data_IF_418571942158
#
_entry.id   IF_418571942158
#
_cell.length_a   1.000
_cell.length_b   1.000
_cell.length_c   1.000
_cell.angle_alpha   90.00
_cell.angle_beta   90.00
_cell.angle_gamma   90.00
#
_symmetry.space_group_name_H-M   'P 1'
#
loop_
_entity.id
_entity.type
_entity.pdbx_description
1 polymer ?
#
# COMPACT_ATOMS: atom_id res chain seq x y z
N UNK A 1 -19.30 -9.10 6.75
CA UNK A 1 -18.76 -10.47 7.10
C UNK A 1 -18.98 -10.72 5.61
N UNK A 2 -18.59 -10.88 4.98
CA UNK A 2 -18.90 -11.59 3.02
C UNK A 2 -19.08 -13.11 3.56
N UNK A 3 -20.16 -13.24 3.22
CA UNK A 3 -20.19 -15.40 2.82
C UNK A 3 -19.70 -15.44 1.95
N UNK A 4 -19.03 -16.83 2.12
CA UNK A 4 -18.70 -17.64 1.04
C UNK A 4 -19.87 -18.83 0.75
N UNK A 5 -20.08 -18.77 -0.51
CA UNK A 5 -20.82 -19.35 -0.92
C UNK A 5 -20.71 -20.36 -2.30
N UNK A 6 -21.20 -21.41 -2.42
CA UNK A 6 -20.82 -22.68 -3.63
C UNK A 6 -22.29 -22.68 -4.41
N UNK A 7 -21.47 -22.39 -6.03
CA UNK A 7 -22.58 -22.51 -7.45
C UNK A 7 -22.86 -23.73 -6.90
N UNK A 8 -23.96 -24.23 -8.07
CA UNK A 8 -24.80 -25.13 -8.58
C UNK A 8 -23.74 -26.36 -9.50
N UNK A 9 -22.64 -25.49 -9.80
CA UNK A 9 -21.26 -25.95 -10.86
C UNK A 9 -20.31 -26.47 -10.02
N UNK A 10 -20.73 -26.13 -8.63
CA UNK A 10 -19.02 -27.06 -7.14
C UNK A 10 -18.28 -25.74 -7.10
N UNK A 11 -18.15 -24.56 -8.15
CA UNK A 11 -17.77 -23.17 -7.65
C UNK A 11 -17.83 -22.36 -6.36
N UNK A 12 -16.85 -22.11 -5.50
CA UNK A 12 -17.16 -21.32 -5.18
C UNK A 12 -17.52 -19.57 -5.24
N UNK A 13 -17.91 -18.82 -4.61
CA UNK A 13 -18.00 -17.41 -5.36
C UNK A 13 -18.74 -16.35 -3.74
N UNK A 14 -18.28 -15.23 -3.48
CA UNK A 14 -18.63 -14.44 -2.63
C UNK A 14 -18.85 -12.70 -3.81
N UNK A 15 -19.09 -12.10 -2.81
CA UNK A 15 -19.79 -10.72 -3.38
C UNK A 15 -19.63 -9.64 -1.84
N UNK A 16 -18.68 -8.44 -2.36
CA UNK A 16 -18.84 -7.14 -1.43
C UNK A 16 -19.47 -5.91 -2.67
N UNK A 17 -20.33 -5.27 -1.48
CA UNK A 17 -20.59 -4.11 -1.87
C UNK A 17 -19.82 -3.24 -1.92
N UNK A 18 -19.51 -2.30 -3.17
CA UNK A 18 -18.67 -1.12 -3.42
C UNK A 18 -19.43 0.20 -2.62
N UNK A 19 -19.22 0.98 -1.88
CA UNK A 19 -19.58 2.20 -1.15
C UNK A 19 -19.51 2.86 -2.07
N UNK A 20 -21.02 3.70 -1.72
CA UNK A 20 -21.40 5.02 -2.75
C UNK A 20 -20.03 6.16 -3.11
N UNK A 21 -19.78 6.53 -2.20
CA UNK A 21 -18.92 7.57 -2.20
C UNK A 21 -17.36 6.93 -2.42
N UNK A 22 -16.85 5.61 -3.22
CA UNK A 22 -15.90 5.88 -3.84
C UNK A 22 -16.04 4.68 -5.34
N UNK A 23 -17.28 4.64 -5.74
CA UNK A 23 -18.23 3.51 -6.31
C UNK A 23 -17.40 4.49 -7.61
N UNK A 24 -17.50 5.46 -8.30
CA UNK A 24 -16.99 5.77 -9.70
C UNK A 24 -15.12 5.92 -9.49
N UNK A 25 -14.76 6.04 -8.66
CA UNK A 25 -13.65 6.05 -9.02
C UNK A 25 -12.68 3.68 -8.91
N UNK A 26 -13.90 3.64 -7.95
CA UNK A 26 -13.21 2.29 -8.11
C UNK A 26 -13.95 1.35 -9.48
N UNK A 27 -14.61 1.67 -10.07
CA UNK A 27 -15.50 1.24 -11.46
C UNK A 27 -14.60 1.92 -12.87
N UNK A 28 -14.04 2.98 -12.03
CA UNK A 28 -12.89 3.60 -13.03
C UNK A 28 -11.21 2.52 -12.95
N UNK A 29 -11.15 1.98 -11.72
CA UNK A 29 -9.97 1.64 -11.46
C UNK A 29 -10.07 -0.13 -11.79
N UNK A 30 -11.00 -0.62 -10.92
CA UNK A 30 -10.90 -2.13 -10.96
C UNK A 30 -12.26 -2.53 -11.67
N UNK A 31 -12.82 -1.75 -12.99
CA UNK A 31 -14.17 -2.29 -13.64
C UNK A 31 -15.30 -2.36 -13.10
N UNK A 32 -15.56 -2.37 -11.70
CA UNK A 32 -16.43 -3.39 -11.56
C UNK A 32 -17.49 -2.00 -10.33
N UNK A 33 -18.30 -1.57 -10.40
CA UNK A 33 -19.32 -0.06 -10.14
C UNK A 33 -19.71 -0.50 -8.39
N UNK A 34 -20.15 -2.39 -8.52
CA UNK A 34 -21.49 -2.06 -7.04
C UNK A 34 -20.86 -3.36 -6.40
N UNK A 35 -20.63 -4.22 -7.12
CA UNK A 35 -19.71 -4.83 -6.16
C UNK A 35 -18.34 -6.02 -6.88
N UNK A 36 -17.74 -6.07 -5.82
CA UNK A 36 -16.48 -6.58 -5.94
C UNK A 36 -17.00 -8.17 -6.10
N UNK A 37 -16.08 -8.88 -6.90
CA UNK A 37 -16.69 -10.94 -6.92
C UNK A 37 -15.35 -11.68 -6.41
N UNK A 38 -15.13 -12.52 -5.83
CA UNK A 38 -14.45 -13.86 -5.84
C UNK A 38 -15.12 -14.72 -6.52
N UNK A 39 -14.39 -15.38 -7.46
CA UNK A 39 -14.81 -16.74 -7.95
C UNK A 39 -13.68 -18.00 -7.67
N UNK A 40 -14.12 -18.95 -7.23
CA UNK A 40 -12.86 -19.78 -7.26
C UNK A 40 -13.00 -21.18 -7.71
N UNK A 41 -12.53 -21.95 -8.45
CA UNK A 41 -12.95 -23.52 -8.85
C UNK A 41 -13.40 -24.41 -7.92
N UNK A 42 -13.94 -25.26 -8.84
CA UNK A 42 -14.99 -26.31 -7.83
C UNK A 42 -14.34 -27.10 -6.93
N UNK A 43 -12.99 -27.50 -7.69
CA UNK A 43 -11.71 -28.16 -6.76
C UNK A 43 -10.97 -27.90 -5.98
N UNK A 44 -11.71 -26.57 -5.12
CA UNK A 44 -10.47 -25.91 -4.13
C UNK A 44 -11.15 -26.24 -2.87
N UNK A 45 -10.50 -26.75 -2.23
CA UNK A 45 -10.97 -27.31 -0.45
C UNK A 45 -11.66 -26.31 -0.41
N UNK A 46 -12.21 -26.60 0.71
CA UNK A 46 -13.20 -25.55 1.97
C UNK A 46 -12.33 -24.69 3.17
N UNK A 47 -11.24 -25.82 3.47
CA UNK A 47 -10.11 -24.84 3.94
C UNK A 47 -9.71 -23.62 3.29
N UNK A 48 -8.60 -24.12 2.20
CA UNK A 48 -8.38 -23.17 1.20
C UNK A 48 -9.20 -21.47 0.76
N UNK A 49 -10.35 -22.64 0.53
CA UNK A 49 -11.76 -21.48 -0.17
C UNK A 49 -11.78 -20.51 0.68
N UNK A 50 -12.06 -20.62 2.50
CA UNK A 50 -12.35 -19.73 3.55
C UNK A 50 -10.74 -18.78 3.40
N UNK A 51 -9.62 -19.37 3.72
CA UNK A 51 -8.25 -18.82 3.87
C UNK A 51 -8.48 -17.52 2.45
N UNK A 52 -8.27 -17.81 1.24
CA UNK A 52 -8.53 -17.35 0.22
C UNK A 52 -10.00 -16.03 0.19
N UNK A 53 -11.01 -16.16 0.77
CA UNK A 53 -12.16 -15.29 1.14
C UNK A 53 -11.79 -14.19 2.06
N UNK A 54 -10.95 -14.58 2.67
CA UNK A 54 -10.33 -13.99 3.51
C UNK A 54 -8.95 -12.88 3.36
N UNK A 55 -8.54 -13.14 2.54
CA UNK A 55 -7.26 -12.09 1.52
C UNK A 55 -8.38 -11.36 0.72
N UNK A 56 -8.97 -12.00 0.22
CA UNK A 56 -9.81 -11.22 -0.50
C UNK A 56 -10.53 -10.13 -0.22
N UNK A 57 -11.36 -10.42 0.65
CA UNK A 57 -12.30 -9.74 1.71
C UNK A 57 -11.39 -8.43 2.34
N UNK A 58 -9.80 -8.78 2.47
CA UNK A 58 -8.95 -7.65 3.80
C UNK A 58 -8.69 -6.81 2.22
N UNK A 59 -8.17 -7.56 1.64
CA UNK A 59 -7.79 -6.71 0.02
C UNK A 59 -9.05 -5.55 -0.27
N UNK A 60 -10.17 -5.72 -0.84
CA UNK A 60 -10.96 -5.29 -0.88
C UNK A 60 -12.07 -4.40 -0.28
N UNK A 61 -11.89 -4.58 1.19
CA UNK A 61 -11.81 -3.30 2.29
C UNK A 61 -10.64 -2.53 2.02
N UNK A 62 -9.45 -2.76 1.54
CA UNK A 62 -8.32 -2.02 1.20
C UNK A 62 -8.43 -0.77 0.18
N UNK A 63 -8.58 -1.55 -0.42
CA UNK A 63 -8.89 -0.69 -1.54
C UNK A 63 -9.93 0.27 -1.62
N UNK A 64 -10.95 0.20 -0.74
CA UNK A 64 -12.26 1.73 -0.43
C UNK A 64 -11.17 2.13 -0.13
N UNK A 65 -10.56 2.05 1.57
CA UNK A 65 -10.18 2.40 2.55
C UNK A 65 -9.07 3.49 1.87
N UNK A 66 -8.33 2.86 0.58
CA UNK A 66 -7.21 3.94 0.14
C UNK A 66 -7.87 4.80 -0.83
N UNK A 67 -8.97 4.41 -1.38
CA UNK A 67 -9.98 5.16 -2.29
C UNK A 67 -10.82 6.45 -1.24
N UNK A 68 -10.93 6.41 -0.04
CA UNK A 68 -11.04 6.91 0.59
C UNK A 68 -10.06 8.14 1.49
N UNK A 69 -8.61 7.64 1.98
CA UNK A 69 -7.98 8.30 1.83
C UNK A 69 -7.43 8.95 0.74
N UNK A 70 -6.85 8.71 -0.30
CA UNK A 70 -7.20 9.25 -1.40
C UNK A 70 -8.00 10.59 -1.14
N UNK A 71 -9.54 10.29 -1.27
CA UNK A 71 -9.85 11.83 -1.29
C UNK A 71 -10.16 12.73 -0.03
N UNK A 72 -9.53 12.23 0.84
CA UNK A 72 -9.56 12.96 1.78
C UNK A 72 -8.02 13.83 2.27
N UNK A 73 -7.10 13.23 1.44
CA UNK A 73 -5.64 13.71 1.68
C UNK A 73 -4.92 13.51 2.82
N UNK A 74 -5.30 12.58 3.48
CA UNK A 74 -4.94 12.78 5.04
C UNK A 74 -3.94 11.71 4.85
N UNK A 75 -3.24 11.01 3.90
CA UNK A 75 -2.23 10.24 4.33
C UNK A 75 -0.85 10.65 4.52
N UNK A 76 -0.13 10.11 5.28
CA UNK A 76 1.33 10.01 5.55
C UNK A 76 1.96 10.53 3.64
N UNK A 77 2.66 11.41 3.50
CA UNK A 77 3.88 12.48 2.47
C UNK A 77 4.68 10.88 2.84
N UNK A 78 5.55 10.80 1.39
CA UNK A 78 6.59 10.07 0.98
C UNK A 78 7.95 11.22 0.44
N UNK A 79 8.60 11.17 0.86
CA UNK A 79 10.10 11.62 -0.05
C UNK A 79 10.19 10.42 -1.36
N UNK A 80 10.80 10.87 -2.68
CA UNK A 80 11.03 9.47 -3.10
C UNK A 80 12.57 8.52 -2.84
N UNK A 81 12.89 8.74 -1.58
CA UNK A 81 13.90 7.84 -1.05
C UNK A 81 13.43 7.11 0.21
N UNK A 82 12.31 7.67 0.71
CA UNK A 82 11.52 7.07 1.89
C UNK A 82 10.61 5.84 0.65
N UNK A 83 10.06 6.39 -0.27
CA UNK A 83 9.12 5.60 -1.44
C UNK A 83 10.12 4.28 -2.02
N UNK A 84 11.35 4.37 -1.98
CA UNK A 84 12.45 3.44 -2.42
C UNK A 84 12.47 2.33 -1.05
N UNK A 85 12.90 3.15 -0.31
CA UNK A 85 13.31 2.12 1.04
C UNK A 85 11.64 1.40 1.57
N UNK A 86 10.96 2.08 0.90
CA UNK A 86 9.64 1.46 1.56
C UNK A 86 9.43 0.32 0.45
N UNK A 87 9.19 0.51 -0.91
CA UNK A 87 9.52 -0.65 -2.12
C UNK A 87 10.36 -1.82 -1.23
N UNK A 88 11.53 -1.41 -0.64
CA UNK A 88 12.60 -2.51 -0.25
C UNK A 88 11.78 -3.44 1.04
N UNK A 89 11.20 -2.34 1.57
CA UNK A 89 10.34 -3.38 3.00
C UNK A 89 9.69 -4.49 2.17
N UNK A 90 8.65 -3.66 0.97
CA UNK A 90 7.68 -4.31 0.35
C UNK A 90 8.25 -5.62 -0.75
N UNK A 91 9.37 -5.42 -0.80
CA UNK A 91 9.81 -6.45 -1.61
C UNK A 91 10.58 -7.77 -0.87
N UNK A 92 11.37 -7.64 0.41
CA UNK A 92 11.27 -8.30 1.81
C UNK A 92 10.07 -9.56 1.82
N UNK A 93 9.07 -8.12 1.97
CA UNK A 93 7.60 -9.01 2.67
C UNK A 93 6.82 -9.73 1.28
N UNK A 94 6.92 -9.61 -0.16
CA UNK A 94 6.33 -9.96 -0.84
C UNK A 94 7.38 -10.99 -1.57
N UNK A 95 8.55 -11.22 -1.19
CA UNK A 95 9.29 -12.75 -1.51
C UNK A 95 9.23 -13.35 -0.34
N UNK A 96 8.76 -12.98 1.21
CA UNK A 96 8.41 -14.05 2.54
C UNK A 96 7.27 -14.74 2.10
N UNK A 97 6.50 -13.97 1.35
CA UNK A 97 4.90 -14.68 1.62
C UNK A 97 4.65 -16.06 0.48
N UNK A 98 5.79 -15.85 -0.33
CA UNK A 98 6.32 -16.82 -1.24
C UNK A 98 7.37 -18.39 -1.05
N UNK A 99 8.14 -17.25 -0.52
CA UNK A 99 9.69 -18.07 -0.57
C UNK A 99 9.42 -19.76 0.28
N UNK A 100 8.28 -20.25 1.49
CA UNK A 100 8.67 -21.22 2.21
C UNK A 100 7.91 -22.71 1.12
N UNK A 101 6.76 -21.85 0.29
CA UNK A 101 6.34 -22.83 -0.94
C UNK A 101 5.94 -22.24 -1.95
N UNK A 102 7.12 -21.76 -3.25
CA UNK A 102 7.24 -21.01 -4.10
C UNK A 102 6.39 -21.12 -5.61
N UNK A 103 6.07 -22.68 -5.23
CA UNK A 103 4.75 -23.68 -6.02
C UNK A 103 5.85 -23.64 -7.30
N UNK A 104 4.95 -23.89 -8.50
CA UNK A 104 5.55 -23.71 -9.87
C UNK A 104 6.61 -23.24 -10.33
N UNK A 105 7.61 -23.33 -11.29
CA UNK A 105 8.33 -22.28 -11.83
C UNK A 105 7.55 -21.14 -12.72
N UNK A 106 6.87 -22.13 -13.44
CA UNK A 106 6.35 -21.93 -14.39
C UNK A 106 5.13 -20.87 -14.09
N UNK A 107 4.66 -20.64 -13.04
CA UNK A 107 3.38 -19.58 -12.23
C UNK A 107 4.01 -18.55 -12.45
N UNK A 108 5.35 -18.11 -11.68
CA UNK A 108 6.40 -17.11 -11.85
C UNK A 108 6.75 -16.77 -13.34
N UNK A 109 7.21 -17.95 -14.10
CA UNK A 109 6.81 -17.00 -15.24
C UNK A 109 5.97 -16.10 -16.19
N UNK A 110 4.74 -17.40 -16.43
CA UNK A 110 3.37 -16.64 -16.52
C UNK A 110 3.00 -15.44 -16.37
N UNK A 111 3.18 -15.10 -14.96
CA UNK A 111 3.13 -14.02 -14.36
C UNK A 111 4.19 -12.78 -14.74
N UNK A 112 5.10 -13.20 -14.78
CA UNK A 112 6.31 -11.64 -15.28
C UNK A 112 5.88 -11.87 -16.71
N UNK A 113 5.58 -12.09 -17.45
CA UNK A 113 4.65 -12.58 -18.55
C UNK A 113 3.37 -11.37 -18.86
N UNK A 114 2.38 -11.66 -17.78
CA UNK A 114 1.15 -11.20 -17.80
C UNK A 114 1.63 -9.79 -17.35
N UNK A 115 2.74 -9.26 -16.67
CA UNK A 115 2.98 -7.76 -15.94
C UNK A 115 3.75 -7.23 -17.61
N UNK A 116 4.71 -7.89 -17.97
CA UNK A 116 5.27 -7.02 -19.62
C UNK A 116 4.25 -6.84 -20.37
N UNK A 117 3.86 -8.10 -20.57
CA UNK A 117 2.69 -8.16 -22.23
C UNK A 117 1.95 -7.40 -21.85
N UNK A 118 1.23 -7.64 -20.57
CA UNK A 118 -0.62 -7.55 -20.73
C UNK A 118 -0.53 -6.36 -19.66
N UNK A 119 0.00 -5.71 -18.61
CA UNK A 119 0.13 -4.35 -18.07
C UNK A 119 1.26 -3.45 -18.48
N UNK A 120 1.83 -3.56 -19.28
CA UNK A 120 3.62 -2.43 -19.45
C UNK A 120 3.35 -2.34 -20.91
N UNK A 121 3.36 -3.11 -21.89
CA UNK A 121 3.40 -3.25 -23.08
C UNK A 121 2.11 -2.58 -23.85
N UNK A 122 0.90 -2.90 -23.30
CA UNK A 122 -0.37 -2.00 -24.38
C UNK A 122 0.04 -0.52 -23.63
N UNK A 123 0.64 0.16 -23.14
CA UNK A 123 1.05 1.31 -22.98
C UNK A 123 1.73 2.30 -23.22
N UNK A 124 2.76 1.33 -24.32
CA UNK A 124 3.80 1.33 -25.43
C UNK A 124 3.35 2.22 -26.35
N UNK A 125 4.06 3.54 -26.55
CA UNK A 125 3.98 4.61 -27.76
C UNK A 125 4.04 4.21 -28.96
N UNK A 126 3.08 4.34 -29.92
CA UNK A 126 2.80 4.07 -31.42
C UNK A 126 3.99 3.88 -31.63
N UNK A 127 4.88 4.94 -32.10
CA UNK A 127 6.17 5.10 -32.16
C UNK A 127 7.57 3.71 -32.34
N UNK A 128 6.87 3.48 -30.47
CA UNK A 128 7.74 2.30 -30.27
C UNK A 128 7.52 1.08 -31.05
N UNK A 129 5.77 0.63 -31.17
CA UNK A 129 5.90 -0.47 -32.07
C UNK A 129 6.08 -0.05 -33.40
N UNK A 130 6.43 0.89 -34.14
CA UNK A 130 6.95 1.18 -35.57
C UNK A 130 8.27 0.56 -35.38
N UNK A 131 9.03 1.06 -34.44
CA UNK A 131 10.56 0.52 -34.37
C UNK A 131 10.88 0.66 -33.04
N UNK A 132 10.62 -0.31 -32.36
CA UNK A 132 11.87 -0.63 -31.55
C UNK A 132 12.86 -0.99 -31.43
N UNK A 133 13.69 -0.55 -32.22
CA UNK A 133 15.00 -0.26 -32.88
C UNK A 133 15.47 0.89 -31.79
N UNK A 134 14.44 2.10 -32.45
CA UNK A 134 14.59 3.91 -31.58
C UNK A 134 14.66 3.91 -30.12
N UNK A 135 14.26 2.77 -29.17
CA UNK A 135 14.01 2.41 -27.84
C UNK A 135 14.59 1.69 -27.36
N UNK A 136 15.84 1.09 -27.61
CA UNK A 136 16.44 -0.29 -27.01
C UNK A 136 16.24 -0.80 -25.26
N UNK A 137 16.15 0.31 -24.50
CA UNK A 137 16.39 0.39 -23.34
C UNK A 137 14.32 0.39 -23.13
N UNK A 138 13.51 0.47 -24.00
CA UNK A 138 12.18 0.41 -23.48
C UNK A 138 11.94 1.94 -21.87
N UNK A 139 13.03 2.87 -22.56
CA UNK A 139 12.83 3.93 -21.69
C UNK A 139 11.28 4.58 -21.47
N UNK A 140 10.49 4.59 -22.38
CA UNK A 140 9.19 5.39 -22.39
C UNK A 140 8.36 4.31 -21.29
N UNK A 141 8.52 3.16 -20.59
CA UNK A 141 8.11 2.44 -19.58
C UNK A 141 8.28 3.35 -18.37
N UNK A 142 9.14 4.50 -18.48
CA UNK A 142 9.48 5.51 -16.73
C UNK A 142 8.21 6.39 -16.96
N UNK A 143 8.13 6.85 -18.28
CA UNK A 143 7.11 8.32 -18.75
C UNK A 143 6.20 8.26 -17.92
N UNK A 144 5.78 9.61 -17.41
CA UNK A 144 4.68 9.66 -16.43
C UNK A 144 3.07 9.40 -16.91
N UNK A 145 3.63 9.09 -17.89
CA UNK A 145 1.73 8.90 -18.39
C UNK A 145 1.32 7.39 -18.52
N UNK A 146 2.66 7.05 -18.66
CA UNK A 146 2.57 5.33 -18.91
C UNK A 146 2.85 4.94 -17.44
N UNK A 147 3.29 5.17 -16.39
CA UNK A 147 3.13 4.73 -15.20
C UNK A 147 2.02 5.03 -14.48
N UNK A 148 1.64 6.52 -14.81
CA UNK A 148 -0.06 6.66 -14.40
C UNK A 148 -0.91 5.66 -14.52
N UNK A 149 -1.13 5.27 -16.06
CA UNK A 149 -2.23 4.25 -16.74
C UNK A 149 -1.53 2.71 -16.30
N UNK A 150 -0.46 2.37 -15.64
CA UNK A 150 -0.55 1.02 -15.51
C UNK A 150 -0.18 1.02 -13.46
N UNK A 151 -0.43 1.94 -13.65
CA UNK A 151 -0.27 1.97 -11.52
C UNK A 151 -1.48 1.22 -11.09
N UNK A 152 -2.49 1.42 -11.23
CA UNK A 152 -3.56 0.67 -10.51
C UNK A 152 -3.08 -0.86 -10.41
N UNK A 153 -2.88 -1.46 -12.18
CA UNK A 153 -2.82 -2.66 -11.84
C UNK A 153 -1.72 -3.21 -11.08
N UNK A 154 -0.20 -2.68 -11.42
CA UNK A 154 0.77 -2.87 -10.66
C UNK A 154 0.67 -2.79 -9.26
N UNK A 155 -0.22 -2.03 -8.57
CA UNK A 155 -0.87 -1.47 -6.80
C UNK A 155 -1.26 -2.87 -7.21
N UNK A 156 -2.17 -3.60 -7.49
CA UNK A 156 -3.16 -4.92 -7.36
C UNK A 156 -1.76 -6.01 -7.40
N UNK A 157 -1.26 -6.61 -8.25
CA UNK A 157 -0.53 -7.61 -8.94
C UNK A 157 0.27 -7.91 -7.47
N UNK A 158 1.52 -6.42 -6.96
CA UNK A 158 1.93 -5.86 -6.15
C UNK A 158 1.55 -6.34 -4.89
N UNK A 159 0.22 -6.47 -4.58
CA UNK A 159 -0.41 -6.70 -3.17
C UNK A 159 0.01 -5.28 -2.47
N UNK A 160 -0.11 -3.93 -3.12
CA UNK A 160 0.23 -3.01 -2.65
C UNK A 160 -0.34 -2.55 -0.88
N UNK A 161 -1.70 -2.56 -1.62
CA UNK A 161 -2.82 -2.45 -0.07
C UNK A 161 -2.50 -3.12 0.71
N UNK A 162 -2.45 -4.80 0.48
CA UNK A 162 -1.91 -5.57 1.71
C UNK A 162 -0.98 -5.35 2.35
N UNK A 163 0.06 -5.02 1.76
CA UNK A 163 1.34 -4.45 2.28
C UNK A 163 1.38 -3.43 3.25
N UNK A 164 0.88 -2.20 2.58
CA UNK A 164 0.48 -1.15 3.41
C UNK A 164 -0.35 -1.49 4.59
N UNK A 165 -1.54 -2.12 4.50
CA UNK A 165 -2.33 -2.35 5.44
C UNK A 165 -1.33 -3.34 6.59
N UNK A 166 -0.57 -4.11 6.24
CA UNK A 166 0.06 -4.65 6.93
C UNK A 166 1.49 -3.89 7.76
N UNK A 167 1.84 -2.67 7.28
CA UNK A 167 2.92 -1.80 7.72
C UNK A 167 2.00 -0.89 8.81
N UNK A 168 0.76 -0.85 8.71
CA UNK A 168 -0.37 0.20 9.26
C UNK A 168 0.32 1.51 8.13
N UNK A 169 0.52 1.91 7.52
CA UNK A 169 0.47 2.94 6.42
C UNK A 169 -0.31 3.50 5.76
N UNK A 170 -0.82 4.63 6.19
CA UNK A 170 -1.81 5.46 4.45
C UNK A 170 -0.95 6.46 3.94
N UNK A 171 -1.32 6.19 3.03
CA UNK A 171 0.01 7.05 1.83
C UNK A 171 -1.09 8.23 1.39
N UNK A 172 -0.99 9.25 1.15
CA UNK A 172 -1.73 10.13 0.42
C UNK A 172 -1.40 9.83 -1.23
N UNK A 173 -2.13 10.73 -1.99
CA UNK A 173 -1.79 10.13 -3.36
C UNK A 173 -0.51 10.23 -4.08
N UNK A 174 0.22 11.31 -3.65
CA UNK A 174 1.49 11.30 -4.30
C UNK A 174 2.46 10.64 -3.54
N UNK A 175 2.37 10.29 -2.53
CA UNK A 175 2.74 9.52 -1.88
C UNK A 175 2.52 7.84 -2.06
N UNK A 176 1.70 7.87 -2.37
CA UNK A 176 1.44 6.48 -2.92
C UNK A 176 1.98 6.30 -4.22
N UNK A 177 1.93 7.30 -5.50
CA UNK A 177 2.04 7.20 -6.17
C UNK A 177 3.76 7.24 -6.62
N UNK A 178 4.21 7.52 -5.65
CA UNK A 178 5.96 7.40 -5.38
C UNK A 178 6.31 5.93 -5.14
N UNK A 179 5.38 5.75 -4.21
CA UNK A 179 5.68 4.31 -3.81
C UNK A 179 5.32 2.97 -4.43
N UNK A 180 4.37 3.43 -5.28
CA UNK A 180 3.59 2.31 -6.09
C UNK A 180 4.77 2.12 -7.76
N UNK A 181 5.33 3.37 -7.93
CA UNK A 181 6.48 3.40 -8.79
C UNK A 181 7.53 2.58 -8.60
N UNK A 182 8.13 3.12 -7.58
CA UNK A 182 9.52 1.93 -7.21
C UNK A 182 9.22 0.95 -6.67
N UNK A 183 7.79 -0.02 -6.36
CA UNK A 183 7.19 -1.11 -6.20
C UNK A 183 7.53 -1.36 -7.91
N UNK A 184 7.08 -1.34 -8.98
CA UNK A 184 7.27 -1.56 -10.43
C UNK A 184 8.23 -1.75 -10.61
N UNK A 185 9.38 -0.99 -10.28
CA UNK A 185 10.68 -1.19 -10.61
C UNK A 185 11.36 -2.57 -10.22
N UNK A 186 10.35 -2.61 -9.12
CA UNK A 186 11.07 -4.18 -8.44
C UNK A 186 10.66 -5.42 -7.86
N UNK A 187 9.04 -4.88 -8.81
CA UNK A 187 8.33 -6.22 -8.77
C UNK A 187 8.61 -7.48 -9.93
N UNK A 188 9.35 -6.95 -11.37
CA UNK A 188 9.88 -8.35 -12.17
C UNK A 188 11.22 -9.21 -11.42
N UNK A 189 12.16 -8.18 -10.71
CA UNK A 189 12.84 -8.72 -10.04
C UNK A 189 12.59 -9.58 -9.16
N UNK A 190 11.58 -9.39 -8.26
CA UNK A 190 11.03 -10.35 -7.23
C UNK A 190 10.02 -11.51 -7.34
N UNK A 191 9.37 -11.40 -8.51
CA UNK A 191 9.25 -12.38 -9.32
C UNK A 191 10.02 -13.75 -10.18
N UNK A 192 11.40 -12.93 -10.73
CA UNK A 192 12.45 -13.45 -10.71
C UNK A 192 12.95 -14.64 -9.87
N UNK A 193 13.42 -13.75 -8.72
CA UNK A 193 13.37 -14.49 -7.86
C UNK A 193 13.03 -15.64 -7.28
N UNK A 194 11.73 -15.59 -7.32
CA UNK A 194 10.44 -16.37 -6.89
C UNK A 194 10.45 -17.51 -8.14
N UNK A 195 10.84 -17.17 -9.02
CA UNK A 195 10.96 -18.09 -10.23
C UNK A 195 12.12 -19.00 -10.10
N UNK A 196 13.54 -18.39 -9.55
CA UNK A 196 14.56 -19.02 -9.37
C UNK A 196 14.68 -20.44 -7.86
N UNK A 197 13.75 -19.56 -6.85
CA UNK A 197 12.93 -20.37 -5.92
C UNK A 197 12.78 -21.33 -5.77
N UNK A 198 11.74 -21.23 -6.95
CA UNK A 198 10.74 -22.39 -7.82
C UNK A 198 11.36 -23.27 -8.27
N UNK A 199 12.54 -23.35 -8.88
CA UNK A 199 13.56 -24.16 -9.43
C UNK A 199 14.56 -24.59 -8.61
N UNK A 200 14.90 -24.13 -7.44
CA UNK A 200 15.55 -25.02 -6.40
C UNK A 200 16.90 -23.99 -6.02
N UNK A 201 17.25 -22.82 -6.81
CA UNK A 201 17.70 -22.45 -6.45
C UNK A 201 17.97 -21.31 -5.26
N UNK A 202 18.29 -21.15 -4.16
CA UNK A 202 18.24 -20.65 -2.71
C UNK A 202 19.37 -19.58 -2.47
N UNK A 203 20.20 -19.46 -3.62
CA UNK A 203 21.87 -18.54 -3.70
C UNK A 203 20.88 -17.25 -3.08
N UNK A 204 21.59 -16.12 -2.60
CA UNK A 204 21.55 -15.20 -1.47
C UNK A 204 21.08 -14.18 -2.92
N UNK A 205 20.17 -13.79 -2.38
CA UNK A 205 19.55 -12.23 -2.92
C UNK A 205 20.38 -10.76 -2.45
N UNK A 206 21.38 -10.11 -3.48
CA UNK A 206 21.92 -9.42 -3.11
C UNK A 206 20.74 -7.63 -3.31
N UNK A 207 19.73 -8.12 -4.01
CA UNK A 207 18.65 -7.08 -4.03
C UNK A 207 18.31 -6.21 -2.91
N UNK A 208 18.33 -6.75 -1.74
CA UNK A 208 17.50 -6.60 -0.76
C UNK A 208 18.75 -5.02 0.03
N UNK A 209 20.26 -5.56 -0.34
CA UNK A 209 21.20 -4.54 0.24
C UNK A 209 21.13 -3.22 -0.62
N UNK A 210 20.90 -3.28 -1.74
CA UNK A 210 20.32 -1.99 -3.01
C UNK A 210 19.64 -1.17 -2.43
N UNK A 211 18.43 -1.54 -1.63
CA UNK A 211 17.36 -0.20 -1.36
C UNK A 211 17.80 0.91 0.18
N UNK A 212 18.10 1.65 0.08
CA UNK A 212 17.74 2.59 1.25
C UNK A 212 17.19 2.66 2.86
N UNK A 213 17.81 3.08 3.39
CA UNK A 213 17.01 2.37 4.75
C UNK A 213 15.76 3.42 4.95
N UNK A 214 14.96 2.80 5.52
CA UNK A 214 13.46 3.52 5.51
C UNK A 214 13.57 4.43 7.18
N UNK A 215 13.83 5.63 6.54
CA UNK A 215 13.90 6.69 7.66
C UNK A 215 11.89 6.96 8.01
N UNK A 216 11.80 6.27 9.13
CA UNK A 216 10.34 6.57 9.93
C UNK A 216 10.60 8.30 9.78
N UNK A 217 9.19 8.78 8.99
CA UNK A 217 10.07 10.57 8.43
C UNK A 217 10.47 11.30 9.81
N UNK A 218 11.25 12.13 9.53
CA UNK A 218 11.91 12.38 11.18
C UNK A 218 10.59 12.52 12.01
N UNK A 219 11.32 12.14 13.27
CA UNK A 219 10.19 11.58 14.37
C UNK A 219 9.61 13.25 14.73
N UNK A 220 8.17 13.20 14.42
CA UNK A 220 7.82 14.73 14.18
C UNK A 220 8.63 15.59 15.85
N UNK A 221 8.86 16.78 15.20
CA UNK A 221 10.13 17.56 16.19
C UNK A 221 9.66 17.64 17.54
N UNK A 222 9.73 16.57 18.99
CA UNK A 222 9.27 16.52 19.43
C UNK A 222 8.42 17.37 20.16
N UNK A 223 6.76 17.01 19.62
CA UNK A 223 5.70 17.82 19.62
C UNK A 223 5.86 18.46 21.00
N UNK A 224 6.85 20.10 20.92
CA UNK A 224 6.83 21.02 21.81
C UNK A 224 5.64 21.04 22.52
N UNK A 225 5.77 20.57 23.66
CA UNK A 225 4.99 20.67 24.51
C UNK A 225 4.31 21.67 24.92
N UNK A 226 2.67 21.85 25.00
CA UNK A 226 1.96 22.89 25.59
C UNK A 226 3.30 23.78 26.74
N UNK A 227 3.74 23.21 27.95
CA UNK A 227 4.13 23.24 28.39
C UNK A 227 5.60 24.26 27.98
N UNK A 228 6.66 23.80 27.24
CA UNK A 228 7.68 23.84 26.39
C UNK A 228 7.13 25.36 25.70
N UNK A 229 6.39 25.52 24.99
CA UNK A 229 5.44 26.76 24.03
C UNK A 229 5.51 28.06 25.01
N UNK A 230 4.97 27.70 26.42
CA UNK A 230 4.86 28.30 27.33
C UNK A 230 5.51 29.25 27.95
N UNK A 231 6.45 28.36 28.55
CA UNK A 231 8.24 28.58 29.08
C UNK A 231 8.61 29.65 27.72
N UNK A 232 8.70 29.08 26.33
CA UNK A 232 9.60 30.20 25.68
C UNK A 232 8.49 31.36 25.31
N UNK A 233 7.39 31.23 25.97
CA UNK A 233 6.87 33.15 25.66
C UNK A 233 7.18 33.46 26.95
N UNK A 234 7.45 32.61 28.08
CA UNK A 234 7.29 33.64 29.22
C UNK A 234 9.00 34.13 29.34
N UNK A 235 9.87 33.01 28.94
CA UNK A 235 11.42 33.94 28.11
C UNK A 235 11.27 35.49 27.54
N UNK A 236 10.31 35.15 26.59
CA UNK A 236 10.46 36.14 25.31
C UNK A 236 9.87 37.57 26.03
N UNK A 237 8.69 37.32 26.72
CA UNK A 237 8.03 38.21 26.41
C UNK A 237 7.69 38.86 28.00
N UNK A 238 8.33 38.05 28.53
CA UNK A 238 8.33 38.81 30.45
C UNK A 238 7.52 39.33 31.26
N UNK A 239 5.83 37.99 30.74
CA UNK A 239 4.96 39.10 31.42
C UNK A 239 4.92 38.50 32.93
N UNK A 240 3.87 39.75 33.48
CA UNK A 240 3.80 39.91 34.92
C UNK A 240 3.58 37.80 36.08
N UNK A 241 4.58 38.07 37.05
CA UNK A 241 4.59 36.81 37.68
C UNK A 241 2.89 35.75 37.93
N UNK A 242 2.18 36.81 38.52
CA UNK A 242 0.77 35.99 38.53
C UNK A 242 0.22 35.88 38.13
N UNK A 243 0.17 36.33 36.35
CA UNK A 243 -0.41 35.91 35.15
C UNK A 243 1.05 34.20 35.26
N UNK A 244 1.82 34.52 34.85
CA UNK A 244 2.69 33.21 34.84
C UNK A 244 2.11 32.10 35.64
N UNK A 245 2.04 32.62 36.73
CA UNK A 245 1.05 31.40 38.17
C UNK A 245 -0.12 30.88 37.48
N UNK A 246 -1.17 31.90 37.49
CA UNK A 246 -2.19 31.25 36.69
C UNK A 246 -2.62 30.64 36.00
N UNK A 247 -1.20 30.81 34.74
CA UNK A 247 -1.01 29.80 33.62
C UNK A 247 -0.75 28.85 33.84
N UNK A 248 -0.03 28.50 34.31
CA UNK A 248 0.74 27.49 34.90
C UNK A 248 0.18 26.25 36.05
N UNK A 249 -1.31 26.99 36.19
CA UNK A 249 -2.36 25.93 37.00
C UNK A 249 -3.16 25.51 36.27
N UNK A 250 -3.39 26.13 34.77
CA UNK A 250 -4.34 25.53 33.66
C UNK A 250 -3.58 24.68 33.28
N UNK A 251 -2.46 24.74 32.75
CA UNK A 251 -1.44 23.44 31.71
C UNK A 251 -1.43 22.46 32.84
N UNK A 252 -1.23 22.63 33.96
CA UNK A 252 -0.84 21.22 34.83
C UNK A 252 -2.29 20.51 35.00
N UNK A 253 -3.51 21.45 34.72
CA UNK A 253 -4.50 20.61 35.49
C UNK A 253 -5.09 20.07 33.84
N UNK A 254 -5.08 20.48 32.51
CA UNK A 254 -4.93 20.00 31.20
C UNK A 254 -4.30 18.71 31.18
N UNK A 255 -3.12 18.93 31.89
CA UNK A 255 -2.09 17.58 31.41
C UNK A 255 -2.36 16.76 32.68
N UNK A 256 -2.84 16.63 33.45
CA UNK A 256 -3.14 15.69 34.80
C UNK A 256 -5.07 15.11 33.50
N UNK A 257 -5.49 16.20 33.19
CA UNK A 257 -7.14 15.42 32.23
C UNK A 257 -6.61 14.46 30.98
N UNK A 258 -5.61 15.09 30.39
CA UNK A 258 -5.33 14.05 29.75
C UNK A 258 -4.41 13.00 29.71
N UNK A 259 -3.48 12.90 30.82
CA UNK A 259 -2.92 11.64 30.78
C UNK A 259 -3.70 10.81 31.84
N UNK A 260 -4.88 11.24 32.08
CA UNK A 260 -5.97 9.91 32.75
C UNK A 260 -6.63 9.52 31.90
N UNK A 261 -6.77 10.01 30.28
CA UNK A 261 -7.90 9.55 29.93
C UNK A 261 -7.44 8.24 28.87
N UNK A 262 -8.02 7.02 28.96
CA UNK A 262 -7.08 6.15 28.11
C UNK A 262 -7.78 6.36 26.62
N UNK A 263 -7.67 6.39 25.61
CA UNK A 263 -7.68 6.49 24.22
C UNK A 263 -8.67 5.31 24.34
N UNK A 264 -10.18 5.96 24.43
CA UNK A 264 -11.81 4.89 24.34
C UNK A 264 -12.43 5.76 23.55
N UNK A 265 -12.61 4.93 22.73
CA UNK A 265 -13.97 4.74 21.96
C UNK A 265 -14.34 5.70 21.31
N UNK A 266 -14.81 6.07 19.85
CA UNK A 266 -15.96 6.48 19.12
C UNK A 266 -17.07 6.24 19.71
N UNK A 267 -17.79 7.42 20.38
CA UNK A 267 -19.27 7.54 20.94
C UNK A 267 -20.07 7.16 19.25
N UNK A 268 -21.00 5.84 19.56
CA UNK A 268 -21.77 5.65 18.65
C UNK A 268 -23.07 6.47 18.59
N UNK A 269 -22.97 7.19 17.42
CA UNK A 269 -24.59 7.91 16.79
C UNK A 269 -25.21 7.05 15.70
#
# INVERSE_FOLDING_TARGET
MVALNRAADGRWFARKGIPEDVREDYQRLYGHKREAHLKLPAGTPKHEAKARLGEWEAEVETRIATLRAQRNGEGQPLTKLNAIALAGRWYNWFVKLHEADPGKPKYWRDFSDHVVWNVIRPEAPDEYEEDPGSDPHADWQYDPEVREAVRPQIAELARVATFLANEGKALNLTAHALFVDAVSDNLLPAIQLLEKRANGDYARDERPDTFPSFADGAPRSPSVSCWELFEAFVLATKPAPKTVTRWRAVFLEMQREWSLRPSSGRPSM
#
